data_IF_795754786723
#
_entry.id   IF_795754786723
#
_cell.length_a   1.000
_cell.length_b   1.000
_cell.length_c   1.000
_cell.angle_alpha   90.00
_cell.angle_beta   90.00
_cell.angle_gamma   90.00
#
_symmetry.space_group_name_H-M   'P 1'
#
loop_
_entity.id
_entity.type
_entity.pdbx_description
1 polymer ?
#
# COMPACT_ATOMS: atom_id res chain seq x y z
N UNK A 1 -20.16 -4.19 0.45
CA UNK A 1 -19.30 -3.86 -0.96
C UNK A 1 -19.55 -2.62 -1.73
N UNK A 2 -18.09 -1.98 -1.47
CA UNK A 2 -18.15 -0.78 -2.02
C UNK A 2 -18.44 -0.33 -3.15
N UNK A 3 -19.63 0.72 -3.04
CA UNK A 3 -20.12 0.59 -5.00
C UNK A 3 -19.25 1.41 -5.70
N UNK A 4 -18.83 0.91 -6.75
CA UNK A 4 -18.10 0.74 -8.29
C UNK A 4 -18.09 1.96 -9.04
N UNK A 5 -19.02 2.81 -8.57
CA UNK A 5 -19.37 4.23 -9.33
C UNK A 5 -19.00 5.03 -8.52
N UNK A 6 -18.17 5.11 -7.12
CA UNK A 6 -17.61 6.14 -6.49
C UNK A 6 -16.19 6.23 -7.07
N UNK A 7 -15.32 7.95 -7.78
CA UNK A 7 -14.57 8.00 -7.98
C UNK A 7 -13.24 7.74 -6.97
N UNK A 8 -12.85 6.96 -7.05
CA UNK A 8 -11.55 6.27 -5.47
C UNK A 8 -11.12 7.66 -5.51
N UNK A 9 -10.97 8.38 -4.06
CA UNK A 9 -11.12 9.67 -3.99
C UNK A 9 -9.48 10.00 -4.41
N UNK A 10 -9.03 11.21 -3.78
CA UNK A 10 -7.30 11.90 -4.49
C UNK A 10 -7.01 10.78 -3.66
N UNK A 11 -5.90 10.53 -4.18
CA UNK A 11 -4.92 9.22 -3.65
C UNK A 11 -3.64 10.83 -2.82
N UNK A 12 -4.08 9.98 -1.39
CA UNK A 12 -2.98 10.99 -0.15
C UNK A 12 -1.62 10.24 -0.54
N UNK A 13 -0.97 11.08 -0.10
CA UNK A 13 1.15 10.44 -0.14
C UNK A 13 0.79 9.29 0.07
N UNK A 14 0.65 9.02 1.38
CA UNK A 14 0.35 7.91 1.94
C UNK A 14 -0.19 6.68 1.21
N UNK A 15 -1.12 6.87 0.18
CA UNK A 15 -1.74 6.35 -0.45
C UNK A 15 -1.09 5.76 -1.54
N UNK A 16 -0.14 7.13 -2.08
CA UNK A 16 0.74 6.66 -3.22
C UNK A 16 2.59 5.63 -2.87
N UNK A 17 2.79 5.53 -1.73
CA UNK A 17 3.57 4.75 -1.13
C UNK A 17 3.29 3.73 -1.24
N UNK A 18 1.88 3.76 -0.42
CA UNK A 18 1.29 1.88 -0.22
C UNK A 18 1.49 1.30 -1.36
N UNK A 19 0.99 2.25 -2.77
CA UNK A 19 0.89 0.99 -3.96
C UNK A 19 2.14 1.31 -4.27
N UNK A 20 3.31 1.73 -4.37
CA UNK A 20 4.52 1.84 -4.99
C UNK A 20 4.88 0.65 -4.36
N UNK A 21 4.88 0.37 -2.75
CA UNK A 21 5.71 -0.69 -1.76
C UNK A 21 4.78 -2.22 -2.45
N UNK A 22 3.77 -1.90 -2.95
CA UNK A 22 2.65 -3.12 -2.99
C UNK A 22 2.89 -3.63 -4.64
N UNK A 23 3.61 -2.59 -5.77
CA UNK A 23 4.36 -3.17 -7.12
C UNK A 23 5.79 -3.69 -6.92
N UNK A 24 6.34 -3.26 -5.83
CA UNK A 24 7.60 -3.73 -5.76
C UNK A 24 7.52 -4.98 -5.29
N UNK A 25 6.86 -5.13 -4.48
CA UNK A 25 6.38 -6.53 -3.65
C UNK A 25 6.45 -7.72 -4.71
N UNK A 26 4.97 -7.06 -5.20
CA UNK A 26 4.86 -8.18 -6.60
C UNK A 26 5.56 -8.26 -7.42
N UNK A 27 6.77 -7.47 -7.89
CA UNK A 27 7.84 -7.70 -8.87
C UNK A 27 8.77 -8.41 -8.50
N UNK A 28 9.49 -8.38 -6.98
CA UNK A 28 10.07 -8.98 -6.43
C UNK A 28 10.07 -10.81 -5.94
N UNK A 29 8.42 -10.86 -5.48
CA UNK A 29 7.95 -12.07 -5.04
C UNK A 29 6.48 -12.28 -6.03
N UNK A 30 7.09 -12.60 -7.02
CA UNK A 30 5.43 -13.45 -7.90
C UNK A 30 5.06 -14.41 -7.28
N UNK A 31 4.20 -14.56 -6.33
CA UNK A 31 3.37 -15.32 -5.74
C UNK A 31 2.97 -15.27 -4.22
N UNK A 32 3.73 -14.56 -3.51
CA UNK A 32 3.78 -14.37 -2.28
C UNK A 32 2.56 -13.72 -1.90
N UNK A 33 1.51 -14.46 -1.27
CA UNK A 33 0.36 -13.27 -0.87
C UNK A 33 0.88 -12.84 0.43
N UNK A 34 0.57 -11.73 0.32
CA UNK A 34 0.94 -10.97 1.67
C UNK A 34 -0.51 -10.31 2.25
N UNK A 35 -0.36 -10.54 3.16
CA UNK A 35 -1.47 -10.03 4.12
C UNK A 35 -1.89 -8.27 4.27
N UNK A 36 -2.77 -8.02 4.03
CA UNK A 36 -2.65 -6.90 4.20
C UNK A 36 -2.70 -6.19 5.50
N UNK A 37 -2.87 -6.58 6.55
CA UNK A 37 -2.81 -6.16 7.71
C UNK A 37 -1.09 -5.98 8.18
N UNK A 38 -0.73 -6.75 7.98
CA UNK A 38 1.06 -6.91 7.63
C UNK A 38 1.95 -5.93 6.99
N UNK A 39 1.38 -6.16 5.43
CA UNK A 39 1.40 -5.01 4.64
C UNK A 39 1.77 -3.75 5.19
N UNK A 40 0.70 -3.05 5.83
CA UNK A 40 0.29 -1.76 6.06
C UNK A 40 1.05 -1.46 7.43
N UNK A 41 1.31 -2.46 8.32
CA UNK A 41 1.92 -2.17 9.54
C UNK A 41 3.92 -1.98 8.94
N UNK A 42 4.08 -3.14 7.92
CA UNK A 42 5.72 -2.62 7.70
C UNK A 42 5.35 -1.64 6.20
N UNK A 43 4.40 -1.15 5.74
CA UNK A 43 4.64 0.03 4.79
C UNK A 43 4.67 1.13 6.11
N UNK A 44 3.96 1.50 7.30
CA UNK A 44 3.61 2.39 8.56
C UNK A 44 4.98 2.80 9.43
N UNK A 45 5.73 1.90 9.42
CA UNK A 45 6.64 1.92 10.02
C UNK A 45 7.61 2.37 9.13
N UNK A 46 7.86 2.09 8.27
CA UNK A 46 8.93 2.75 7.04
C UNK A 46 8.69 4.23 6.61
N UNK A 47 7.00 4.40 6.37
CA UNK A 47 7.02 6.07 6.01
C UNK A 47 7.15 6.78 7.43
N UNK A 48 6.88 6.16 8.88
CA UNK A 48 7.44 6.93 10.10
C UNK A 48 9.09 7.52 9.95
N UNK A 49 9.71 6.41 9.48
CA UNK A 49 11.39 6.86 8.99
C UNK A 49 11.41 8.15 8.66
N UNK A 50 10.53 8.34 7.27
CA UNK A 50 10.88 9.21 6.61
C UNK A 50 10.27 10.91 7.00
N UNK A 51 9.09 10.64 7.49
CA UNK A 51 8.19 11.77 8.52
C UNK A 51 8.65 11.59 10.04
N UNK A 52 10.27 11.22 10.43
CA UNK A 52 10.79 11.70 11.81
C UNK A 52 11.95 12.46 11.39
#
# INVERSE_FOLDING_TARGET
MGDLNKPKGKMSSYAFFVATCREEHKKKHPGTSVNFSEFSKKCSERWKVWNT
#
